data_IF_818519879470
#
_entry.id   IF_818519879470
#
_cell.length_a   1.000
_cell.length_b   1.000
_cell.length_c   1.000
_cell.angle_alpha   90.00
_cell.angle_beta   90.00
_cell.angle_gamma   90.00
#
_symmetry.space_group_name_H-M   'P 1'
#
loop_
_entity.id
_entity.type
_entity.pdbx_description
1 polymer ?
#
# COMPACT_ATOMS: atom_id res chain seq x y z
N UNK A 1 22.94 40.24 73.21
CA UNK A 1 24.29 41.35 72.83
C UNK A 1 24.17 41.33 71.54
N UNK A 2 23.58 42.20 70.71
CA UNK A 2 24.02 43.77 69.79
C UNK A 2 24.59 42.52 68.85
N UNK A 3 23.49 42.90 67.27
CA UNK A 3 23.19 44.48 67.13
C UNK A 3 22.30 44.70 65.70
N UNK A 4 20.96 44.96 65.75
CA UNK A 4 20.84 45.14 64.37
C UNK A 4 20.89 46.50 63.59
N UNK A 5 21.09 46.50 62.28
CA UNK A 5 21.66 47.14 61.75
C UNK A 5 20.63 47.34 60.63
N UNK A 6 19.27 48.11 60.41
CA UNK A 6 18.92 48.78 59.39
C UNK A 6 19.56 49.00 58.31
N UNK A 7 19.27 48.53 56.68
CA UNK A 7 19.63 48.98 55.69
C UNK A 7 18.42 49.74 55.09
N UNK A 8 18.49 50.85 54.94
CA UNK A 8 17.45 51.96 54.21
C UNK A 8 18.07 52.35 52.87
N UNK A 9 17.27 52.17 52.10
CA UNK A 9 17.99 52.71 50.71
C UNK A 9 16.78 51.77 49.43
N UNK A 10 15.33 52.78 49.16
CA UNK A 10 14.96 52.25 48.33
C UNK A 10 14.80 53.48 47.09
N UNK A 11 15.35 53.21 46.11
CA UNK A 11 15.44 54.39 45.22
C UNK A 11 14.27 53.95 44.31
N UNK A 12 13.61 54.64 44.26
CA UNK A 12 12.64 54.52 42.69
C UNK A 12 12.62 54.43 41.42
N UNK A 13 12.90 53.62 41.02
CA UNK A 13 13.26 53.44 39.24
C UNK A 13 11.75 53.82 38.62
N UNK A 14 11.67 55.46 38.21
CA UNK A 14 10.68 56.19 37.65
C UNK A 14 11.33 56.04 36.01
N UNK A 15 10.71 55.06 34.94
CA UNK A 15 11.35 55.34 33.46
C UNK A 15 10.44 53.70 32.72
N UNK A 16 9.69 53.74 32.78
CA UNK A 16 8.57 53.03 31.99
C UNK A 16 8.49 53.46 30.45
N UNK A 17 9.31 53.77 29.58
CA UNK A 17 9.25 54.25 28.44
C UNK A 17 8.24 53.74 27.50
N UNK A 18 6.87 53.52 27.15
CA UNK A 18 6.44 52.57 25.95
C UNK A 18 6.82 52.27 24.86
N UNK A 19 7.99 51.02 24.68
CA UNK A 19 7.83 50.55 23.38
C UNK A 19 6.62 50.94 22.05
N UNK A 20 6.43 51.89 22.03
CA UNK A 20 5.94 52.15 20.66
C UNK A 20 6.61 51.67 19.25
N UNK A 21 5.99 50.36 19.07
CA UNK A 21 7.12 49.71 18.10
C UNK A 21 6.90 48.13 17.23
N UNK A 22 6.11 47.81 17.68
CA UNK A 22 4.95 46.66 17.20
C UNK A 22 4.46 46.87 16.19
N UNK A 23 5.22 47.06 14.88
CA UNK A 23 4.83 47.10 13.83
C UNK A 23 4.85 45.89 13.41
N UNK A 24 4.04 44.92 12.39
CA UNK A 24 3.46 44.53 11.63
C UNK A 24 5.16 43.60 11.24
N UNK A 25 5.30 42.51 11.46
CA UNK A 25 6.17 41.00 11.65
C UNK A 25 4.92 39.77 11.20
N UNK A 26 3.60 40.78 10.63
CA UNK A 26 2.54 39.59 10.46
C UNK A 26 2.09 39.24 8.91
N UNK A 27 2.97 39.94 7.85
CA UNK A 27 2.57 39.41 6.18
C UNK A 27 4.27 39.56 5.66
N UNK A 28 4.45 38.72 5.98
CA UNK A 28 5.46 37.42 5.16
C UNK A 28 5.54 36.31 5.29
N UNK A 29 4.27 35.58 5.75
CA UNK A 29 4.70 34.24 5.73
C UNK A 29 3.50 33.60 4.41
N UNK A 30 2.76 34.31 3.79
CA UNK A 30 1.95 34.16 2.62
C UNK A 30 2.30 33.90 1.03
N UNK A 31 4.17 33.14 1.52
CA UNK A 31 4.71 32.75 0.56
C UNK A 31 4.62 31.22 -0.07
N UNK A 32 4.24 31.33 -0.68
CA UNK A 32 3.90 29.99 -1.85
C UNK A 32 3.45 28.59 -1.72
N UNK A 33 2.30 28.81 -1.76
CA UNK A 33 1.44 27.34 -2.11
C UNK A 33 1.60 27.02 -3.81
N UNK A 34 3.25 26.76 -3.37
CA UNK A 34 3.49 25.93 -5.08
C UNK A 34 3.09 25.14 -5.21
N UNK A 35 2.14 24.94 -6.26
CA UNK A 35 1.37 24.45 -6.62
C UNK A 35 1.66 22.47 -6.93
N UNK A 36 2.00 22.29 -5.92
CA UNK A 36 2.51 20.48 -5.39
C UNK A 36 1.24 19.61 -5.54
N UNK A 37 0.07 19.96 -5.62
CA UNK A 37 -1.25 19.34 -5.28
C UNK A 37 -1.36 18.89 -7.09
N UNK A 38 -1.63 19.42 -7.68
CA UNK A 38 -1.76 19.22 -9.18
C UNK A 38 -1.24 18.09 -9.48
N UNK A 39 0.37 17.65 -9.84
CA UNK A 39 0.27 16.28 -10.37
C UNK A 39 0.25 15.25 -9.77
N UNK A 40 0.02 15.22 -8.40
CA UNK A 40 -0.62 14.18 -7.23
C UNK A 40 -1.87 13.73 -7.28
N UNK A 41 -2.75 14.90 -8.08
CA UNK A 41 -4.34 14.49 -7.72
C UNK A 41 -4.01 13.78 -9.54
N UNK A 42 -3.56 14.27 -10.82
CA UNK A 42 -3.31 13.25 -11.80
C UNK A 42 -2.62 12.42 -11.57
N UNK A 43 -1.66 12.03 -10.80
CA UNK A 43 -1.10 10.74 -10.35
C UNK A 43 -2.05 9.52 -9.63
N UNK A 44 -3.24 10.13 -8.91
CA UNK A 44 -4.16 9.60 -8.07
C UNK A 44 -5.00 8.88 -9.27
N UNK A 45 -5.34 9.65 -10.10
CA UNK A 45 -6.69 9.22 -11.03
C UNK A 45 -5.93 8.30 -11.90
N UNK A 46 -4.60 8.42 -12.36
CA UNK A 46 -4.35 7.67 -13.32
C UNK A 46 -3.78 5.91 -12.84
N UNK A 47 -3.80 5.77 -11.46
CA UNK A 47 -3.52 4.65 -10.72
C UNK A 47 -5.10 4.07 -10.32
N UNK A 48 -5.72 4.82 -10.07
CA UNK A 48 -7.38 4.29 -10.01
C UNK A 48 -8.06 4.15 -11.57
N UNK A 49 -7.86 4.59 -12.44
CA UNK A 49 -8.16 4.15 -13.57
C UNK A 49 -7.37 2.85 -13.75
N UNK A 50 -6.04 2.67 -14.02
CA UNK A 50 -5.43 1.64 -14.35
C UNK A 50 -5.73 0.81 -13.39
N UNK A 51 -5.86 0.70 -12.06
CA UNK A 51 -6.67 -0.54 -10.98
C UNK A 51 -7.52 -0.93 -11.49
N UNK A 52 -8.77 -0.10 -11.94
CA UNK A 52 -10.11 -0.32 -12.86
C UNK A 52 -9.94 -1.00 -14.28
N UNK A 53 -8.90 -0.78 -15.01
CA UNK A 53 -8.56 -1.56 -16.27
C UNK A 53 -7.34 -2.95 -15.97
N UNK A 54 -7.21 -2.88 -14.59
CA UNK A 54 -6.63 -4.73 -14.04
C UNK A 54 -8.22 -5.22 -13.62
N UNK A 55 -8.82 -4.68 -13.28
CA UNK A 55 -10.00 -5.42 -12.58
C UNK A 55 -10.84 -5.66 -13.52
N UNK A 56 -11.13 -5.00 -14.80
CA UNK A 56 -11.89 -5.14 -16.14
C UNK A 56 -10.91 -6.63 -16.63
N UNK A 57 -9.81 -6.05 -16.77
CA UNK A 57 -8.87 -7.31 -17.70
C UNK A 57 -9.05 -8.56 -17.05
N UNK A 58 -8.55 -8.59 -15.39
CA UNK A 58 -9.19 -9.72 -14.68
C UNK A 58 -10.22 -10.76 -14.57
N UNK A 59 -11.19 -9.91 -14.58
CA UNK A 59 -12.42 -10.63 -14.81
C UNK A 59 -13.13 -10.99 -15.94
N UNK A 60 -12.50 -10.56 -16.93
CA UNK A 60 -12.99 -10.52 -18.47
C UNK A 60 -11.89 -11.75 -18.99
N UNK A 61 -10.61 -11.59 -19.13
CA UNK A 61 -9.67 -12.73 -19.65
C UNK A 61 -9.93 -13.59 -18.37
N UNK A 62 -9.73 -14.09 -17.30
CA UNK A 62 -9.52 -14.74 -16.39
C UNK A 62 -11.03 -15.78 -16.45
N UNK A 63 -12.77 -15.20 -16.81
CA UNK A 63 -13.20 -16.00 -17.05
C UNK A 63 -13.45 -16.31 -18.39
N UNK A 64 -12.95 -15.88 -19.44
CA UNK A 64 -12.87 -16.87 -20.75
C UNK A 64 -11.42 -17.58 -20.63
N UNK A 65 -10.61 -17.75 -20.35
CA UNK A 65 -9.63 -18.70 -20.07
C UNK A 65 -10.11 -19.96 -19.20
N UNK A 66 -10.95 -19.56 -18.13
CA UNK A 66 -11.34 -20.47 -17.36
C UNK A 66 -12.27 -21.42 -17.78
N UNK A 67 -13.10 -20.68 -18.69
CA UNK A 67 -14.54 -21.05 -19.68
C UNK A 67 -14.09 -22.02 -20.97
N UNK A 68 -12.76 -21.76 -21.49
CA UNK A 68 -12.17 -22.68 -22.67
C UNK A 68 -11.18 -23.64 -21.77
N UNK A 69 -10.38 -23.61 -20.99
CA UNK A 69 -9.90 -24.45 -20.34
C UNK A 69 -10.94 -25.97 -19.72
N UNK A 70 -12.18 -25.57 -19.05
CA UNK A 70 -13.54 -26.19 -18.86
C UNK A 70 -13.54 -27.09 -20.38
N UNK A 71 -14.26 -26.33 -21.43
CA UNK A 71 -14.64 -27.03 -22.57
C UNK A 71 -13.87 -27.39 -22.98
N UNK A 72 -12.29 -27.42 -23.16
CA UNK A 72 -11.24 -28.49 -23.51
C UNK A 72 -11.02 -29.57 -22.84
N UNK A 73 -11.67 -29.75 -21.17
CA UNK A 73 -11.74 -30.68 -20.60
C UNK A 73 -12.87 -31.59 -20.43
N UNK A 74 -14.12 -31.31 -20.80
CA UNK A 74 -14.95 -32.25 -21.38
C UNK A 74 -15.21 -33.06 -22.27
N UNK A 75 -14.74 -31.82 -23.63
CA UNK A 75 -14.07 -32.54 -24.96
C UNK A 75 -12.78 -33.88 -24.69
N UNK A 76 -11.76 -33.45 -23.77
CA UNK A 76 -10.20 -34.62 -24.03
C UNK A 76 -11.11 -35.61 -23.45
N UNK A 77 -12.28 -35.45 -22.32
CA UNK A 77 -12.32 -36.63 -21.12
C UNK A 77 -13.53 -36.99 -21.42
N UNK A 78 -14.65 -36.90 -22.40
CA UNK A 78 -16.28 -37.55 -23.02
C UNK A 78 -15.96 -39.15 -22.39
N UNK A 79 -15.08 -39.76 -22.46
CA UNK A 79 -15.07 -41.18 -21.78
C UNK A 79 -14.71 -41.94 -20.76
N UNK A 80 -14.16 -40.78 -19.96
CA UNK A 80 -13.54 -40.81 -18.71
C UNK A 80 -14.25 -40.71 -17.84
N UNK A 81 -13.82 -41.52 -16.31
CA UNK A 81 -15.10 -41.84 -15.26
C UNK A 81 -15.24 -40.83 -14.83
N UNK A 82 -16.75 -40.12 -14.22
CA UNK A 82 -17.21 -39.39 -13.58
C UNK A 82 -16.48 -38.57 -12.57
N UNK A 83 -16.00 -39.54 -11.25
CA UNK A 83 -15.35 -38.88 -10.44
C UNK A 83 -13.80 -38.41 -10.63
N UNK A 84 -13.37 -38.71 -11.98
CA UNK A 84 -12.23 -37.78 -12.32
C UNK A 84 -12.50 -36.81 -12.91
N UNK A 85 -13.37 -36.32 -13.63
CA UNK A 85 -13.94 -35.00 -14.36
C UNK A 85 -14.16 -34.68 -13.04
N UNK A 86 -14.69 -34.69 -12.02
CA UNK A 86 -15.38 -33.89 -11.20
C UNK A 86 -14.04 -33.35 -10.36
N UNK A 87 -13.27 -33.93 -9.98
CA UNK A 87 -11.82 -33.82 -9.71
C UNK A 87 -11.10 -32.68 -10.50
N UNK A 88 -11.07 -32.94 -11.59
CA UNK A 88 -9.99 -32.06 -12.46
C UNK A 88 -10.63 -30.93 -12.43
N UNK A 89 -12.25 -30.64 -12.74
CA UNK A 89 -13.21 -29.15 -12.44
C UNK A 89 -12.97 -28.44 -11.37
N UNK A 90 -13.13 -29.26 -10.38
CA UNK A 90 -12.49 -28.13 -8.85
C UNK A 90 -11.00 -28.11 -8.81
N UNK A 91 -10.64 -28.79 -9.60
CA UNK A 91 -8.68 -28.66 -9.02
C UNK A 91 -8.86 -27.40 -10.42
N UNK A 92 -9.81 -27.41 -11.57
CA UNK A 92 -8.91 -26.19 -12.65
C UNK A 92 -9.76 -24.57 -12.09
N UNK A 93 -10.76 -24.78 -11.25
CA UNK A 93 -11.57 -23.45 -10.74
C UNK A 93 -10.41 -23.19 -9.39
N UNK A 94 -10.07 -24.25 -8.59
CA UNK A 94 -9.06 -23.79 -7.94
C UNK A 94 -7.49 -23.11 -8.45
N UNK A 95 -7.06 -23.63 -9.30
CA UNK A 95 -6.47 -23.16 -10.28
C UNK A 95 -6.45 -21.32 -10.53
N UNK A 96 -7.36 -21.46 -11.02
CA UNK A 96 -8.22 -20.06 -11.59
C UNK A 96 -8.15 -19.40 -10.66
N UNK A 97 -8.95 -19.78 -9.66
CA UNK A 97 -8.69 -18.70 -7.78
C UNK A 97 -7.36 -18.60 -7.96
N UNK A 98 -6.43 -19.12 -7.90
CA UNK A 98 -4.87 -19.09 -7.71
C UNK A 98 -4.04 -18.21 -8.77
N UNK A 99 -4.60 -18.04 -9.94
CA UNK A 99 -3.64 -17.32 -10.83
C UNK A 99 -4.56 -16.02 -10.35
N UNK A 100 -5.55 -15.90 -10.25
CA UNK A 100 -6.75 -14.90 -10.08
C UNK A 100 -5.39 -13.96 -8.62
N UNK A 101 -5.29 -14.51 -7.93
CA UNK A 101 -5.10 -14.20 -6.57
C UNK A 101 -4.04 -12.94 -6.35
N UNK A 102 -3.12 -13.12 -7.30
CA UNK A 102 -1.92 -11.83 -7.30
C UNK A 102 -1.90 -10.58 -7.71
N UNK A 103 -3.15 -10.91 -8.47
CA UNK A 103 -3.51 -9.76 -9.56
C UNK A 103 -4.34 -9.18 -8.64
N UNK A 104 -5.32 -9.47 -8.05
CA UNK A 104 -6.37 -8.91 -6.97
C UNK A 104 -5.51 -8.41 -5.92
N UNK A 105 -4.41 -8.90 -5.08
CA UNK A 105 -3.47 -8.57 -4.46
C UNK A 105 -2.83 -6.84 -4.93
N UNK A 106 -2.29 -6.89 -6.22
CA UNK A 106 -1.85 -5.81 -6.85
C UNK A 106 -2.57 -4.82 -7.32
N UNK A 107 -3.71 -5.00 -7.50
CA UNK A 107 -5.22 -4.27 -7.51
C UNK A 107 -5.68 -3.12 -6.07
N UNK A 108 -5.58 -4.05 -4.95
CA UNK A 108 -5.85 -3.72 -3.87
C UNK A 108 -4.71 -2.59 -3.10
N UNK A 109 -3.72 -2.90 -3.47
CA UNK A 109 -2.67 -2.59 -2.96
C UNK A 109 -2.51 -1.13 -3.82
N UNK A 110 -2.65 -0.85 -5.05
CA UNK A 110 -2.65 -0.02 -5.93
C UNK A 110 -3.92 1.25 -5.69
N UNK A 111 -5.00 0.30 -5.19
CA UNK A 111 -5.87 1.52 -4.97
C UNK A 111 -5.74 1.92 -2.79
N UNK A 112 -5.23 1.00 -2.36
CA UNK A 112 -4.77 1.61 -1.16
C UNK A 112 -3.18 2.49 -1.14
N UNK A 113 -2.73 2.62 -2.21
CA UNK A 113 -1.49 3.84 -2.75
C UNK A 113 -2.16 4.90 -2.96
N UNK A 114 -3.15 5.28 -3.91
CA UNK A 114 -4.08 6.17 -4.07
C UNK A 114 -4.86 6.71 -3.22
N UNK A 115 -5.31 6.03 -2.31
CA UNK A 115 -5.38 6.75 -0.92
C UNK A 115 -4.48 7.22 -0.19
N UNK A 116 -3.10 6.81 0.53
CA UNK A 116 -2.12 7.23 0.72
C UNK A 116 -1.94 8.88 -0.23
N UNK A 117 -1.63 8.41 -1.67
CA UNK A 117 -1.86 9.84 -2.31
C UNK A 117 -2.32 11.14 -2.00
N UNK A 118 -3.68 11.05 -1.90
CA UNK A 118 -4.80 12.02 -1.41
C UNK A 118 -4.75 12.17 -0.09
N UNK A 119 -4.15 11.38 1.23
CA UNK A 119 -3.55 12.00 2.15
C UNK A 119 -2.65 13.02 2.08
N UNK A 120 -1.21 12.31 1.09
CA UNK A 120 0.10 13.01 1.19
C UNK A 120 -0.08 14.60 0.63
N UNK A 121 -1.02 14.23 -0.85
CA UNK A 121 -1.44 15.83 -1.39
C UNK A 121 -1.88 16.69 -0.37
N UNK A 122 -2.56 16.60 1.00
CA UNK A 122 -3.42 17.40 1.71
C UNK A 122 -2.20 18.15 2.84
N UNK A 123 -1.24 16.68 3.13
CA UNK A 123 -0.46 17.04 4.26
C UNK A 123 0.77 16.26 4.49
N UNK A 124 1.81 16.32 3.48
CA UNK A 124 3.33 15.41 3.32
C UNK A 124 3.40 15.07 4.77
N UNK A 125 4.03 13.89 5.38
CA UNK A 125 3.97 13.38 6.56
C UNK A 125 2.79 13.86 7.72
N UNK A 126 1.91 14.37 7.68
CA UNK A 126 0.94 14.18 8.08
C UNK A 126 0.49 13.04 9.28
N UNK A 127 -0.42 13.28 10.12
CA UNK A 127 -1.07 11.75 10.70
C UNK A 127 -1.46 10.63 9.84
N UNK A 128 -2.46 11.75 9.15
CA UNK A 128 -3.40 10.84 8.24
C UNK A 128 -2.48 10.07 6.97
N UNK A 129 -1.54 10.60 6.16
CA UNK A 129 -0.67 10.41 5.31
C UNK A 129 0.43 8.87 6.33
N UNK A 130 1.06 8.98 7.37
CA UNK A 130 1.65 8.16 7.79
C UNK A 130 0.44 7.10 8.37
N UNK A 131 -0.91 6.79 8.75
CA UNK A 131 -1.30 5.89 8.98
C UNK A 131 -2.11 5.67 7.80
N UNK A 132 -2.15 6.09 6.94
CA UNK A 132 -2.38 5.14 5.59
C UNK A 132 -1.02 4.42 4.98
N UNK A 133 0.64 4.87 4.86
CA UNK A 133 1.53 4.10 4.77
C UNK A 133 1.89 3.27 5.58
N UNK A 134 1.41 3.61 7.10
CA UNK A 134 2.23 2.11 8.14
C UNK A 134 0.79 0.69 7.47
N UNK A 135 -0.48 1.15 7.36
CA UNK A 135 -1.78 0.42 6.67
C UNK A 135 -1.05 -0.22 5.20
N UNK A 136 -0.22 0.80 4.53
CA UNK A 136 -0.04 -0.11 3.06
C UNK A 136 1.29 -1.17 3.36
N UNK A 137 2.28 -0.32 4.32
CA UNK A 137 3.43 -1.16 5.17
C UNK A 137 2.74 -2.59 5.44
N UNK A 138 1.87 -2.90 6.54
CA UNK A 138 1.29 -3.90 6.86
C UNK A 138 0.61 -4.90 5.70
N UNK A 139 -0.21 -3.90 4.95
CA UNK A 139 -0.98 -5.08 3.67
C UNK A 139 -0.14 -5.83 2.84
N UNK A 140 1.09 -5.20 2.49
CA UNK A 140 1.66 -5.37 1.50
C UNK A 140 2.30 -6.67 1.96
N UNK A 141 3.12 -6.64 3.44
CA UNK A 141 3.96 -7.76 3.68
C UNK A 141 2.64 -9.13 3.75
N UNK A 142 1.42 -8.76 4.30
CA UNK A 142 0.52 -10.33 4.26
C UNK A 142 -0.01 -10.07 3.10
N UNK A 143 -0.37 -9.48 2.33
CA UNK A 143 -0.49 -10.14 0.81
C UNK A 143 0.54 -10.80 0.12
N UNK A 144 1.92 -10.38 0.43
CA UNK A 144 2.95 -10.87 -0.08
C UNK A 144 3.05 -12.51 0.41
N UNK A 145 2.87 -12.55 2.10
CA UNK A 145 3.06 -14.08 2.41
C UNK A 145 1.63 -14.80 2.17
N UNK A 146 0.45 -14.34 1.88
CA UNK A 146 -0.81 -15.23 1.29
C UNK A 146 -0.51 -15.57 -0.21
N UNK A 147 -0.05 -14.65 -0.94
CA UNK A 147 0.39 -14.52 -2.60
C UNK A 147 1.34 -16.06 -2.66
N UNK A 148 2.20 -15.91 -2.03
CA UNK A 148 3.36 -16.89 -1.62
C UNK A 148 2.81 -18.29 -1.06
N UNK A 149 2.54 -18.22 -0.12
CA UNK A 149 1.89 -19.62 0.98
C UNK A 149 1.12 -20.28 -0.15
N UNK A 150 0.05 -19.47 -0.96
CA UNK A 150 -1.02 -20.17 -1.38
C UNK A 150 -0.40 -20.82 -3.30
N UNK A 151 0.22 -19.76 -3.54
CA UNK A 151 1.26 -20.66 -4.41
C UNK A 151 2.03 -21.33 -4.87
N UNK A 152 2.46 -21.47 -3.46
CA UNK A 152 3.38 -22.73 -3.30
C UNK A 152 3.08 -23.94 -2.87
N UNK A 153 1.72 -23.48 -2.25
CA UNK A 153 1.05 -24.96 -1.59
C UNK A 153 -0.02 -25.68 -2.54
N UNK A 154 -0.22 -24.70 -3.83
CA UNK A 154 -1.19 -25.19 -4.59
C UNK A 154 -0.20 -25.94 -5.95
N UNK A 155 1.07 -25.13 -6.13
CA UNK A 155 2.30 -26.14 -6.83
C UNK A 155 2.10 -27.61 -6.04
N UNK A 156 2.87 -27.60 -4.66
CA UNK A 156 2.84 -28.69 -3.94
C UNK A 156 1.45 -29.79 -3.93
N UNK A 157 0.28 -29.24 -4.17
CA UNK A 157 -0.58 -29.74 -4.45
C UNK A 157 -1.31 -30.36 -5.56
N UNK A 158 -0.88 -29.92 -6.76
CA UNK A 158 -0.62 -30.09 -8.10
C UNK A 158 0.30 -31.25 -8.24
N UNK A 159 1.53 -31.54 -7.70
CA UNK A 159 2.44 -32.36 -7.64
C UNK A 159 1.75 -33.62 -7.04
N UNK A 160 1.26 -33.49 -5.91
CA UNK A 160 0.68 -34.92 -5.14
C UNK A 160 -0.28 -35.38 -5.99
N UNK A 161 -1.07 -34.47 -6.69
CA UNK A 161 -3.02 -34.70 -7.05
C UNK A 161 -2.53 -35.43 -8.43
N UNK A 162 -0.94 -35.06 -9.45
CA UNK A 162 -1.01 -35.02 -10.64
C UNK A 162 -1.59 -36.37 -11.20
N UNK A 163 -1.41 -37.54 -10.59
CA UNK A 163 -1.77 -39.42 -10.62
C UNK A 163 -3.63 -38.97 -11.44
N UNK A 164 -4.07 -38.18 -10.40
CA UNK A 164 -5.71 -37.70 -10.88
C UNK A 164 -5.94 -36.88 -11.41
N UNK A 165 -5.64 -36.26 -11.90
CA UNK A 165 -5.75 -35.02 -12.71
C UNK A 165 -5.75 -35.84 -14.22
N UNK A 166 -6.80 -35.22 -14.94
CA UNK A 166 -7.08 -35.83 -16.42
C UNK A 166 -6.97 -34.25 -17.35
N UNK A 167 -5.94 -34.45 -18.15
CA UNK A 167 -5.47 -33.53 -19.11
C UNK A 167 -5.09 -32.11 -18.92
N UNK A 168 -5.03 -32.13 -17.51
CA UNK A 168 -5.14 -30.36 -16.69
C UNK A 168 -3.50 -30.17 -17.12
N UNK A 169 -3.49 -28.94 -17.79
CA UNK A 169 -2.08 -28.63 -17.97
C UNK A 169 -1.20 -28.06 -16.49
N UNK A 170 -0.40 -28.99 -16.65
CA UNK A 170 0.37 -28.89 -15.34
C UNK A 170 1.34 -27.55 -15.40
N UNK A 171 0.96 -26.48 -15.38
CA UNK A 171 1.39 -24.87 -15.49
C UNK A 171 1.93 -24.71 -13.87
N UNK A 172 3.21 -24.42 -13.29
CA UNK A 172 3.72 -23.59 -12.47
C UNK A 172 3.46 -22.48 -12.30
N UNK A 173 2.80 -22.15 -11.85
CA UNK A 173 2.46 -20.59 -11.18
C UNK A 173 3.24 -19.85 -10.40
N UNK A 174 3.90 -19.23 -10.56
CA UNK A 174 4.81 -18.37 -10.18
C UNK A 174 4.49 -17.09 -10.52
N UNK A 175 3.99 -16.03 -9.83
CA UNK A 175 3.85 -14.08 -10.15
C UNK A 175 4.97 -13.71 -9.91
N UNK A 176 5.95 -14.16 -10.71
CA UNK A 176 7.08 -13.01 -9.98
C UNK A 176 6.71 -11.50 -10.39
N UNK A 177 6.10 -11.15 -11.24
CA UNK A 177 5.86 -9.36 -11.59
C UNK A 177 4.89 -8.81 -10.47
N UNK A 178 4.15 -9.73 -9.92
CA UNK A 178 3.30 -9.14 -8.69
C UNK A 178 4.24 -9.54 -7.31
N UNK A 179 5.38 -10.22 -7.14
CA UNK A 179 5.85 -10.22 -5.96
C UNK A 179 6.67 -9.05 -6.39
N UNK A 180 7.58 -8.78 -7.09
CA UNK A 180 8.22 -7.72 -7.52
C UNK A 180 7.52 -6.22 -6.94
N UNK A 181 6.33 -6.03 -7.87
CA UNK A 181 5.29 -4.97 -7.66
C UNK A 181 4.93 -4.71 -6.39
N UNK A 182 4.66 -5.82 -5.64
CA UNK A 182 4.04 -5.65 -3.86
C UNK A 182 5.63 -5.81 -2.94
N UNK A 183 6.50 -6.09 -3.42
CA UNK A 183 7.76 -6.12 -2.51
C UNK A 183 8.11 -4.34 -2.61
N UNK A 184 8.36 -3.91 -3.79
CA UNK A 184 8.66 -2.33 -3.80
C UNK A 184 7.54 -1.30 -3.59
N UNK A 185 6.45 -1.72 -3.42
CA UNK A 185 5.40 -0.89 -3.08
C UNK A 185 5.84 -1.33 -1.08
N UNK A 186 6.29 -2.12 -0.66
CA UNK A 186 6.56 -2.42 1.01
C UNK A 186 7.84 -1.68 0.81
N UNK A 187 9.29 -2.11 0.52
CA UNK A 187 10.35 -0.90 0.19
C UNK A 187 10.00 0.19 0.33
N UNK A 188 9.54 0.90 -0.48
CA UNK A 188 8.80 2.38 -0.34
C UNK A 188 7.95 2.82 0.58
N UNK A 189 7.06 2.18 1.31
CA UNK A 189 6.29 2.26 2.36
C UNK A 189 7.60 2.31 3.87
N UNK A 190 7.72 1.47 3.70
CA UNK A 190 9.22 1.61 4.91
C UNK A 190 10.45 2.75 4.68
N UNK A 191 10.40 3.11 3.09
CA UNK A 191 11.63 4.39 3.29
C UNK A 191 11.02 5.89 3.48
N UNK A 192 9.74 6.03 3.01
CA UNK A 192 8.94 7.08 3.91
C UNK A 192 8.65 7.06 5.14
N UNK A 193 8.24 5.79 5.93
CA UNK A 193 8.14 5.99 7.66
C UNK A 193 9.72 6.28 8.59
N UNK A 194 11.06 5.58 7.77
CA UNK A 194 12.08 6.06 7.89
C UNK A 194 12.42 7.90 7.68
N UNK A 195 11.93 8.11 6.63
CA UNK A 195 12.08 9.39 6.05
C UNK A 195 11.80 10.79 7.44
N UNK A 196 10.51 9.98 7.81
CA UNK A 196 9.67 11.00 8.25
C UNK A 196 10.16 10.57 9.78
N UNK A 197 10.70 9.78 10.45
CA UNK A 197 11.36 9.33 11.28
C UNK A 197 12.60 10.50 11.40
N UNK A 198 13.63 10.39 10.73
CA UNK A 198 14.93 11.24 10.39
C UNK A 198 14.45 12.61 10.29
N UNK A 199 13.16 12.83 9.74
CA UNK A 199 13.10 14.77 9.92
C UNK A 199 12.37 15.25 11.22
N UNK A 200 11.67 13.77 11.83
CA UNK A 200 11.24 14.34 13.31
C UNK A 200 12.58 14.32 14.11
N UNK A 201 13.09 13.42 14.07
CA UNK A 201 14.79 13.73 14.94
C UNK A 201 15.84 14.96 14.37
N UNK A 202 15.28 15.17 13.20
CA UNK A 202 16.58 16.69 13.04
C UNK A 202 15.29 18.09 13.47
N UNK A 203 14.16 17.88 13.49
CA UNK A 203 13.07 18.88 13.65
C UNK A 203 13.55 19.11 15.41
N UNK A 204 14.04 18.12 16.48
CA UNK A 204 14.41 18.20 17.72
C UNK A 204 15.47 18.89 17.84
N UNK A 205 16.66 18.99 17.27
CA UNK A 205 17.93 19.72 17.16
C UNK A 205 18.29 21.26 17.07
N UNK A 206 16.82 21.44 16.44
CA UNK A 206 16.95 23.10 15.96
C UNK A 206 16.07 23.67 17.08
#
# INVERSE_FOLDING_TARGET
MEGAHPMEGAHPMEGAHPMEGAHSMEEAHSGENIGHGKPLSGLRILLGLYALVLAIGLIVQGGAEFRAALTALEESNSGSAPFLLEISTLFLALQAVMGLLPSAAKIALLLMMSVFLHHYAAAPFGPAACRAMERLRIASGRLLAVVLVANVGFNVLQLAFSRFLLSVNHQILFPLSEIIVILGIRTLSTLYLESKRLKEDNDMFI
#
